data_IF_262379571193
#
_entry.id   IF_262379571193
#
_cell.length_a   1.000
_cell.length_b   1.000
_cell.length_c   1.000
_cell.angle_alpha   90.00
_cell.angle_beta   90.00
_cell.angle_gamma   90.00
#
_symmetry.space_group_name_H-M   'P 1'
#
loop_
_entity.id
_entity.type
_entity.pdbx_description
1 polymer ?
#
# COMPACT_ATOMS: atom_id res chain seq x y z
N UNK A 1 32.01 -20.19 41.25
CA UNK A 1 32.30 -19.42 40.21
C UNK A 1 31.07 -18.21 40.23
N UNK A 2 31.19 -17.07 40.34
CA UNK A 2 30.20 -16.09 40.80
C UNK A 2 29.11 -15.89 39.97
N UNK A 3 27.96 -16.26 40.11
CA UNK A 3 26.70 -15.26 39.31
C UNK A 3 26.82 -13.91 40.38
N UNK A 4 26.86 -13.04 39.68
CA UNK A 4 26.86 -11.95 40.07
C UNK A 4 25.59 -11.62 40.38
N UNK A 5 25.49 -10.58 41.75
CA UNK A 5 24.80 -9.40 41.67
C UNK A 5 22.90 -9.46 41.18
N UNK A 6 22.80 -10.40 40.25
CA UNK A 6 21.27 -10.64 39.93
C UNK A 6 20.13 -11.11 40.40
N UNK A 7 19.28 -10.56 41.08
CA UNK A 7 18.17 -11.17 41.48
C UNK A 7 17.88 -12.53 40.85
N UNK A 8 17.98 -13.94 41.86
CA UNK A 8 17.66 -15.18 41.60
C UNK A 8 16.61 -14.62 40.50
N UNK A 9 16.50 -15.65 39.67
CA UNK A 9 15.84 -16.32 38.45
C UNK A 9 14.58 -16.67 39.08
N UNK A 10 15.06 -17.76 40.08
CA UNK A 10 13.75 -18.16 40.62
C UNK A 10 12.73 -17.22 41.61
N UNK A 11 12.61 -15.66 41.46
CA UNK A 11 12.01 -15.42 42.22
C UNK A 11 10.97 -14.14 40.55
N UNK A 12 11.07 -14.85 39.56
CA UNK A 12 10.44 -14.08 38.55
C UNK A 12 9.00 -15.30 38.56
N UNK A 13 7.86 -14.61 38.67
CA UNK A 13 6.71 -14.94 38.44
C UNK A 13 6.26 -15.93 37.07
N UNK A 14 5.46 -16.81 37.07
CA UNK A 14 5.35 -17.62 36.15
C UNK A 14 7.11 -18.02 35.29
N UNK A 15 8.06 -17.96 35.41
CA UNK A 15 9.22 -18.42 34.87
C UNK A 15 9.42 -19.64 34.69
N UNK A 16 8.73 -20.63 35.38
CA UNK A 16 8.87 -22.43 35.14
C UNK A 16 8.51 -22.15 34.17
N UNK A 17 7.14 -22.15 33.90
CA UNK A 17 5.95 -21.56 32.97
C UNK A 17 6.07 -21.48 31.43
N UNK A 18 6.88 -20.32 31.49
CA UNK A 18 7.68 -19.61 30.23
C UNK A 18 8.93 -20.47 30.05
N UNK A 19 9.64 -21.30 30.53
CA UNK A 19 10.52 -21.93 30.05
C UNK A 19 10.61 -23.79 29.92
N UNK A 20 9.19 -23.70 30.15
CA UNK A 20 8.60 -25.50 29.44
C UNK A 20 8.01 -24.84 28.13
N UNK A 21 7.13 -24.03 28.35
CA UNK A 21 6.11 -23.56 26.94
C UNK A 21 6.82 -22.62 25.59
N UNK A 22 8.19 -22.15 26.25
CA UNK A 22 9.07 -21.90 25.19
C UNK A 22 9.90 -22.52 24.86
N UNK A 23 10.43 -22.90 25.83
CA UNK A 23 11.62 -23.87 25.59
C UNK A 23 13.09 -23.13 25.99
N UNK A 24 13.43 -22.49 26.81
CA UNK A 24 14.59 -21.53 26.89
C UNK A 24 15.51 -21.86 26.90
N UNK A 25 16.66 -21.88 26.04
CA UNK A 25 18.16 -22.62 26.05
C UNK A 25 18.71 -21.84 27.33
N UNK A 26 19.70 -22.44 27.31
CA UNK A 26 20.56 -22.05 28.59
C UNK A 26 21.37 -20.60 28.11
N UNK A 27 21.47 -20.59 27.39
CA UNK A 27 22.06 -18.93 26.84
C UNK A 27 21.00 -18.06 27.08
N UNK A 28 20.04 -18.10 26.78
CA UNK A 28 18.66 -17.23 26.87
C UNK A 28 18.41 -17.12 28.59
N UNK A 29 18.31 -18.41 28.84
CA UNK A 29 18.46 -18.05 30.38
C UNK A 29 19.30 -17.53 31.20
N UNK A 30 20.56 -17.79 30.56
CA UNK A 30 22.00 -16.94 31.18
C UNK A 30 21.54 -15.25 31.04
N UNK A 31 21.19 -15.13 29.82
CA UNK A 31 20.59 -13.65 29.31
C UNK A 31 19.95 -13.02 29.88
N UNK A 32 18.67 -13.78 30.55
CA UNK A 32 17.45 -13.20 31.82
C UNK A 32 18.34 -13.47 33.08
N UNK A 33 19.49 -14.06 33.39
CA UNK A 33 19.69 -13.75 34.49
C UNK A 33 20.66 -12.37 34.97
N UNK A 34 21.41 -12.27 33.54
CA UNK A 34 22.57 -11.28 33.59
C UNK A 34 21.46 -10.06 33.35
N UNK A 35 20.64 -9.90 32.59
CA UNK A 35 20.18 -8.62 32.25
C UNK A 35 18.89 -8.18 33.07
N UNK A 36 17.82 -9.15 33.65
CA UNK A 36 16.56 -9.32 34.27
C UNK A 36 15.98 -8.99 32.86
N UNK A 37 16.07 -9.09 31.68
CA UNK A 37 15.22 -9.51 30.64
C UNK A 37 15.51 -10.25 29.65
N UNK A 38 14.55 -10.62 28.30
CA UNK A 38 15.31 -11.13 27.41
C UNK A 38 14.21 -10.85 26.06
N UNK A 39 15.27 -10.94 25.49
CA UNK A 39 14.92 -10.45 23.95
C UNK A 39 15.28 -11.46 23.00
N UNK A 40 14.37 -11.97 22.35
CA UNK A 40 15.15 -13.26 21.32
C UNK A 40 13.84 -13.48 19.83
N UNK A 41 14.67 -13.42 18.84
CA UNK A 41 13.81 -13.56 17.38
C UNK A 41 13.80 -14.99 17.42
N UNK A 42 14.13 -16.13 17.88
CA UNK A 42 13.72 -17.61 17.54
C UNK A 42 12.28 -17.59 17.31
N UNK A 43 11.82 -17.25 18.45
CA UNK A 43 10.15 -17.13 18.79
C UNK A 43 9.62 -15.87 17.84
N UNK A 44 9.37 -15.87 16.39
CA UNK A 44 8.51 -14.43 15.97
C UNK A 44 7.24 -15.00 15.41
N UNK A 45 6.46 -14.32 15.53
CA UNK A 45 4.79 -13.92 15.40
C UNK A 45 4.13 -13.26 14.19
N UNK A 46 5.66 -12.01 13.56
CA UNK A 46 5.38 -11.13 12.67
C UNK A 46 4.92 -10.34 12.68
N UNK A 47 3.41 -10.36 14.06
CA UNK A 47 2.39 -9.02 14.53
C UNK A 47 2.11 -9.39 15.87
N UNK A 48 2.04 -8.37 16.64
CA UNK A 48 1.59 -8.03 17.98
C UNK A 48 0.58 -9.10 18.02
N UNK A 49 -0.65 -8.82 17.08
CA UNK A 49 -1.48 -9.88 17.96
C UNK A 49 -1.54 -11.05 17.87
N UNK A 50 -0.70 -11.30 17.09
CA UNK A 50 -0.59 -13.12 16.69
C UNK A 50 -0.18 -13.62 17.65
N UNK A 51 1.45 -12.76 18.54
CA UNK A 51 1.94 -12.91 19.43
C UNK A 51 1.20 -13.31 20.94
N UNK A 52 0.27 -11.96 20.44
CA UNK A 52 -0.63 -12.02 22.52
C UNK A 52 -2.04 -13.18 21.99
N UNK A 53 -2.79 -13.47 20.95
CA UNK A 53 -2.78 -14.72 21.00
C UNK A 53 -2.19 -15.69 21.35
N UNK A 54 -0.98 -16.63 20.95
CA UNK A 54 -0.09 -17.58 21.33
C UNK A 54 0.06 -17.60 23.28
N UNK A 55 0.17 -16.37 23.57
CA UNK A 55 0.88 -16.16 24.82
C UNK A 55 -0.52 -16.30 25.99
N UNK A 56 -1.59 -16.26 25.36
CA UNK A 56 -2.86 -15.93 25.83
C UNK A 56 -3.68 -17.77 26.05
N UNK A 57 -3.19 -18.33 24.36
CA UNK A 57 -3.38 -19.73 24.73
C UNK A 57 -2.48 -20.31 25.39
N UNK A 58 -1.60 -19.58 25.70
CA UNK A 58 -0.51 -20.81 26.56
C UNK A 58 -0.70 -20.63 27.92
N UNK A 59 -1.98 -19.89 28.49
CA UNK A 59 -2.18 -19.11 29.65
C UNK A 59 -1.11 -18.84 30.54
N UNK A 60 -0.26 -17.99 29.56
CA UNK A 60 0.72 -17.17 30.28
C UNK A 60 0.47 -15.77 30.64
N UNK A 61 0.53 -14.72 31.35
CA UNK A 61 0.20 -13.51 31.92
C UNK A 61 1.28 -12.36 30.34
N UNK A 62 0.73 -11.64 29.50
CA UNK A 62 1.04 -10.74 28.75
C UNK A 62 0.86 -9.10 29.03
N UNK A 63 1.83 -8.57 29.05
CA UNK A 63 1.74 -6.83 28.98
C UNK A 63 0.76 -6.55 27.57
N UNK A 64 -0.14 -5.45 27.96
CA UNK A 64 -1.26 -5.08 26.96
C UNK A 64 -0.90 -3.35 26.96
N UNK A 65 0.20 -2.79 26.60
CA UNK A 65 0.62 -1.14 26.28
C UNK A 65 -0.30 -0.92 25.27
N UNK A 66 -0.22 1.14 25.08
CA UNK A 66 -1.04 1.37 24.60
C UNK A 66 -0.81 1.38 22.67
N UNK A 67 0.72 1.50 22.68
CA UNK A 67 1.57 0.98 21.45
C UNK A 67 0.67 -0.52 20.58
N UNK A 68 0.61 -1.31 21.30
CA UNK A 68 0.36 -2.63 21.22
C UNK A 68 -1.06 -2.85 20.42
N UNK A 69 -2.01 -1.64 21.16
CA UNK A 69 -3.93 -1.28 21.12
C UNK A 69 -3.46 -0.42 19.74
N UNK A 70 -2.86 0.16 19.77
CA UNK A 70 -2.61 1.05 18.39
C UNK A 70 -2.17 0.43 16.99
N UNK A 71 -1.38 -0.56 17.46
CA UNK A 71 -0.02 -1.49 16.22
C UNK A 71 -1.59 -2.39 16.16
N UNK A 72 -1.89 -3.02 16.78
CA UNK A 72 -3.27 -4.09 16.50
C UNK A 72 -4.57 -2.98 15.38
N UNK A 73 -4.89 -1.65 16.06
CA UNK A 73 -5.98 -1.62 15.07
C UNK A 73 -5.35 -0.22 13.89
N UNK A 74 -4.15 -0.69 13.76
CA UNK A 74 -3.24 -0.02 12.70
C UNK A 74 -3.47 -0.87 11.78
N UNK A 75 -2.75 -2.15 11.77
CA UNK A 75 -3.26 -3.43 11.35
C UNK A 75 -4.59 -3.99 10.63
N UNK A 76 -5.00 -3.40 11.39
CA UNK A 76 -6.78 -4.54 11.36
C UNK A 76 -7.16 -3.02 10.24
N UNK A 77 -7.18 -1.64 10.40
CA UNK A 77 -7.60 -0.74 9.69
C UNK A 77 -7.29 -1.01 8.13
N UNK A 78 -5.92 -0.88 8.26
CA UNK A 78 -4.74 -1.51 7.25
C UNK A 78 -5.23 -2.37 6.31
N UNK A 79 -5.59 -3.60 6.78
CA UNK A 79 -5.93 -4.84 6.32
C UNK A 79 -7.76 -5.04 5.58
N UNK A 80 -8.45 -4.63 6.50
CA UNK A 80 -9.82 -3.76 6.00
C UNK A 80 -9.89 -2.95 4.61
N UNK A 81 -8.54 -2.14 4.52
CA UNK A 81 -8.55 -1.37 3.51
C UNK A 81 -8.15 -1.62 2.27
N UNK A 82 -7.08 -2.63 2.48
CA UNK A 82 -6.19 -3.26 1.41
C UNK A 82 -7.89 -4.42 0.90
N UNK A 83 -7.71 -5.29 1.39
CA UNK A 83 -9.21 -5.91 1.34
C UNK A 83 -10.46 -5.19 0.52
N UNK A 84 -10.84 -3.90 0.93
CA UNK A 84 -11.80 -3.53 0.43
C UNK A 84 -11.27 -2.32 -1.00
N UNK A 85 -10.07 -2.15 -1.04
CA UNK A 85 -9.27 -1.76 -1.89
C UNK A 85 -9.19 -2.61 -3.36
N UNK A 86 -8.69 -4.08 -3.02
CA UNK A 86 -8.48 -4.94 -3.70
C UNK A 86 -9.67 -5.59 -4.39
N UNK A 87 -10.85 -5.87 -3.79
CA UNK A 87 -11.24 -6.61 -3.78
C UNK A 87 -12.79 -6.02 -4.34
N UNK A 88 -13.11 -5.14 -3.80
CA UNK A 88 -14.31 -3.85 -4.50
C UNK A 88 -14.04 -2.90 -5.10
N UNK A 89 -13.06 -2.14 -4.50
CA UNK A 89 -13.20 -0.48 -5.51
C UNK A 89 -12.10 -1.05 -7.07
N UNK A 90 -10.80 -1.78 -6.63
CA UNK A 90 -10.15 -2.19 -7.94
C UNK A 90 -10.99 -2.75 -9.20
N UNK A 91 -12.12 -3.88 -8.77
CA UNK A 91 -12.72 -4.39 -10.45
C UNK A 91 -13.32 -3.37 -10.81
N UNK A 92 -14.03 -2.79 -9.79
CA UNK A 92 -15.26 -1.73 -10.24
C UNK A 92 -14.72 -0.27 -11.21
N UNK A 93 -13.53 0.03 -10.18
CA UNK A 93 -12.51 0.89 -11.38
C UNK A 93 -12.00 0.94 -12.81
N UNK A 94 -11.52 -0.46 -13.14
CA UNK A 94 -11.49 -1.06 -14.01
C UNK A 94 -12.82 -1.60 -14.96
N UNK A 95 -13.50 -1.62 -14.62
CA UNK A 95 -14.97 -1.51 -15.61
C UNK A 95 -15.37 0.21 -15.93
N UNK A 96 -15.25 1.20 -14.97
CA UNK A 96 -15.17 2.26 -15.43
C UNK A 96 -14.75 2.71 -16.64
N UNK A 97 -12.82 2.44 -16.22
CA UNK A 97 -12.02 2.82 -16.70
C UNK A 97 -12.38 2.41 -18.50
N UNK A 98 -12.34 1.26 -18.11
CA UNK A 98 -12.90 0.39 -19.89
C UNK A 98 -14.44 0.67 -20.71
N UNK A 99 -15.24 1.22 -20.04
CA UNK A 99 -16.43 1.82 -20.49
C UNK A 99 -15.98 3.31 -20.64
N UNK A 100 -15.13 4.18 -20.28
CA UNK A 100 -15.03 5.55 -20.47
C UNK A 100 -14.01 5.18 -21.77
N UNK A 101 -12.88 4.41 -22.16
CA UNK A 101 -12.14 4.47 -23.33
C UNK A 101 -12.69 3.91 -24.28
N UNK A 102 -14.04 2.82 -23.94
CA UNK A 102 -14.33 3.05 -25.16
C UNK A 102 -15.86 3.01 -25.55
N UNK A 103 -15.99 4.17 -24.89
CA UNK A 103 -17.00 5.16 -25.46
C UNK A 103 -16.50 6.37 -26.23
N UNK A 104 -15.20 6.81 -26.35
CA UNK A 104 -14.50 8.03 -26.45
C UNK A 104 -15.08 7.95 -28.13
N UNK A 105 -14.53 6.83 -29.48
CA UNK A 105 -15.40 7.27 -30.25
C UNK A 105 -16.45 7.30 -31.01
N UNK A 106 -17.29 6.91 -29.76
CA UNK A 106 -18.97 7.80 -29.97
C UNK A 106 -19.32 8.85 -29.76
N UNK A 107 -18.45 9.20 -28.29
CA UNK A 107 -18.32 10.66 -27.99
C UNK A 107 -17.72 11.66 -28.57
N UNK A 108 -16.41 11.63 -29.45
CA UNK A 108 -15.98 12.01 -30.71
C UNK A 108 -16.84 12.52 -31.75
N UNK A 109 -17.30 11.42 -32.08
CA UNK A 109 -18.08 11.50 -33.56
C UNK A 109 -19.52 12.38 -32.88
N UNK A 110 -20.04 12.29 -31.57
CA UNK A 110 -21.34 12.59 -31.28
C UNK A 110 -21.23 13.97 -31.26
N UNK A 111 -19.74 14.77 -30.61
CA UNK A 111 -19.73 16.12 -30.60
C UNK A 111 -18.54 16.90 -30.70
N UNK A 112 -17.89 16.18 -31.82
CA UNK A 112 -16.76 16.41 -32.83
C UNK A 112 -17.40 17.60 -33.77
N UNK A 113 -18.63 17.70 -34.33
CA UNK A 113 -19.33 18.68 -35.17
C UNK A 113 -19.22 20.49 -34.49
N UNK A 114 -19.62 20.23 -33.31
CA UNK A 114 -19.80 21.02 -32.31
C UNK A 114 -18.94 21.95 -32.35
N UNK A 115 -18.43 23.37 -32.56
CA UNK A 115 -17.51 24.33 -33.09
C UNK A 115 -17.21 24.88 -31.51
N UNK A 116 -15.52 24.63 -31.07
CA UNK A 116 -15.17 25.00 -29.90
C UNK A 116 -15.22 23.81 -28.84
N UNK A 117 -15.24 22.31 -29.44
CA UNK A 117 -15.50 21.04 -28.58
C UNK A 117 -14.13 20.32 -28.71
N UNK A 118 -13.43 20.77 -30.04
CA UNK A 118 -12.12 20.08 -30.33
C UNK A 118 -11.57 19.91 -29.28
N UNK A 119 -10.89 21.11 -28.54
CA UNK A 119 -9.47 20.58 -27.51
C UNK A 119 -10.22 20.13 -26.01
N UNK A 120 -11.65 20.06 -25.94
CA UNK A 120 -12.18 19.15 -24.85
C UNK A 120 -12.14 17.38 -25.26
N UNK A 121 -12.38 17.58 -26.71
CA UNK A 121 -12.37 16.17 -27.09
C UNK A 121 -11.06 15.98 -26.98
N UNK A 122 -9.78 16.67 -27.14
CA UNK A 122 -8.71 15.95 -27.26
C UNK A 122 -7.86 16.31 -25.48
N UNK A 123 -8.95 16.53 -25.13
CA UNK A 123 -7.72 16.93 -23.57
C UNK A 123 -8.92 15.30 -22.99
N UNK A 124 -10.19 14.96 -23.07
CA UNK A 124 -10.35 14.00 -22.94
C UNK A 124 -10.10 12.46 -23.37
N UNK A 125 -9.69 12.35 -24.40
CA UNK A 125 -9.40 11.59 -25.17
C UNK A 125 -7.22 11.09 -24.30
N UNK A 126 -7.18 12.19 -24.50
CA UNK A 126 -5.87 12.34 -23.14
C UNK A 126 -5.88 11.62 -22.47
N UNK A 127 -6.82 12.23 -21.30
CA UNK A 127 -6.95 11.82 -20.05
C UNK A 127 -7.50 10.49 -19.57
N UNK A 128 -8.30 10.00 -20.98
CA UNK A 128 -9.22 8.78 -20.52
C UNK A 128 -8.01 7.84 -21.41
N UNK A 129 -6.88 7.85 -21.88
CA UNK A 129 -6.17 7.34 -22.91
C UNK A 129 -5.18 6.87 -21.64
N UNK A 130 -4.67 8.02 -20.78
CA UNK A 130 -3.28 7.60 -20.09
C UNK A 130 -4.10 7.18 -18.95
N UNK A 131 -5.57 7.21 -18.23
CA UNK A 131 -6.06 6.32 -17.13
C UNK A 131 -6.04 4.94 -17.88
N UNK A 132 -6.40 4.37 -18.76
CA UNK A 132 -6.23 3.23 -19.64
C UNK A 132 -4.82 2.69 -19.61
N UNK A 133 -4.33 3.14 -19.61
CA UNK A 133 -2.93 2.92 -19.74
C UNK A 133 -2.77 2.29 -18.31
N UNK A 134 -2.63 3.63 -17.60
CA UNK A 134 -2.24 3.12 -16.10
C UNK A 134 -2.87 1.74 -15.81
N UNK A 135 -4.09 1.75 -16.33
CA UNK A 135 -5.16 0.36 -15.48
C UNK A 135 -4.43 -1.03 -16.25
N UNK A 136 -3.52 -0.89 -17.48
CA UNK A 136 -3.09 -2.26 -17.78
C UNK A 136 -1.76 -2.22 -18.80
N UNK A 137 -1.82 -3.59 -18.48
CA UNK A 137 0.36 -4.09 -18.72
C UNK A 137 0.13 -3.30 -20.46
N UNK A 138 -0.67 -3.78 -21.35
CA UNK A 138 -1.29 -3.74 -22.49
C UNK A 138 -1.24 -2.13 -22.59
N UNK A 139 -0.40 -1.55 -24.12
CA UNK A 139 -0.66 -0.47 -24.70
C UNK A 139 -1.62 -0.19 -25.42
N UNK A 140 -2.72 0.79 -24.91
CA UNK A 140 -4.01 1.27 -25.80
C UNK A 140 -3.73 3.10 -26.13
N UNK A 141 -3.73 2.68 -28.12
CA UNK A 141 -3.44 3.87 -28.42
C UNK A 141 -4.52 5.02 -28.17
N UNK A 142 -4.20 6.09 -28.26
CA UNK A 142 -5.56 7.41 -28.35
C UNK A 142 -6.43 7.38 -29.22
N UNK A 143 -7.28 8.07 -29.66
CA UNK A 143 -8.72 8.26 -30.81
C UNK A 143 -7.87 9.44 -31.54
N UNK A 144 -7.74 10.73 -31.01
CA UNK A 144 -7.56 12.08 -31.19
C UNK A 144 -5.86 12.51 -31.44
N UNK A 145 -5.69 12.41 -30.02
CA UNK A 145 -4.53 13.12 -29.64
C UNK A 145 -3.46 12.06 -30.32
N UNK A 146 -1.79 13.36 -30.56
CA UNK A 146 -0.84 11.83 -30.25
C UNK A 146 0.02 11.06 -29.55
N UNK A 147 -0.10 9.71 -30.21
CA UNK A 147 0.10 8.44 -28.97
C UNK A 147 2.03 9.62 -28.32
N UNK A 148 2.85 10.28 -28.80
CA UNK A 148 3.85 10.86 -28.12
C UNK A 148 3.17 11.29 -27.10
N UNK A 149 2.55 12.45 -27.19
CA UNK A 149 1.75 12.90 -25.69
C UNK A 149 1.64 12.05 -24.73
N UNK A 150 1.09 10.92 -24.86
CA UNK A 150 0.57 9.97 -24.14
C UNK A 150 1.56 9.22 -23.30
N UNK A 151 2.57 9.30 -24.33
CA UNK A 151 3.73 8.16 -24.00
C UNK A 151 4.63 9.40 -23.27
N UNK A 152 4.81 10.85 -23.21
CA UNK A 152 5.55 11.48 -22.70
C UNK A 152 4.72 11.67 -21.45
N UNK A 153 3.26 11.35 -20.99
CA UNK A 153 2.74 11.25 -19.93
C UNK A 153 3.09 10.35 -19.09
N UNK A 154 3.40 9.05 -20.00
CA UNK A 154 3.18 8.10 -18.87
C UNK A 154 4.83 7.68 -18.15
N UNK A 155 5.49 8.21 -19.59
CA UNK A 155 7.15 8.02 -18.88
C UNK A 155 7.34 9.25 -17.66
N UNK A 156 6.35 10.34 -18.11
CA UNK A 156 6.80 11.62 -16.92
C UNK A 156 6.41 10.54 -15.21
N UNK A 157 5.38 10.25 -15.51
CA UNK A 157 4.73 9.03 -14.30
C UNK A 157 5.90 7.73 -13.76
N UNK A 158 6.19 7.22 -14.82
CA UNK A 158 7.37 6.16 -14.74
C UNK A 158 8.27 6.69 -13.87
N UNK A 159 8.76 7.98 -14.19
CA UNK A 159 10.14 8.73 -13.92
C UNK A 159 10.15 9.40 -12.53
N UNK A 160 8.63 9.69 -12.31
CA UNK A 160 8.17 10.63 -10.93
C UNK A 160 8.63 11.90 -11.13
N UNK A 161 8.55 12.81 -12.67
CA UNK A 161 9.20 13.95 -12.70
C UNK A 161 8.37 15.11 -12.64
N UNK A 162 8.88 16.01 -12.13
CA UNK A 162 8.20 17.19 -12.39
C UNK A 162 8.03 17.90 -13.41
N UNK A 163 7.12 17.86 -14.11
CA UNK A 163 6.43 18.28 -15.95
C UNK A 163 5.31 19.17 -16.09
N UNK A 164 5.43 19.87 -16.54
CA UNK A 164 4.20 20.73 -17.02
C UNK A 164 3.56 20.44 -18.37
N UNK A 165 2.30 19.96 -18.39
CA UNK A 165 1.31 19.55 -19.33
C UNK A 165 0.03 20.73 -19.76
N UNK A 166 -0.50 20.71 -20.47
CA UNK A 166 -1.63 21.70 -20.86
C UNK A 166 -2.84 20.34 -20.86
N UNK A 167 -3.37 20.57 -20.34
CA UNK A 167 -4.61 19.48 -19.93
C UNK A 167 -5.91 19.91 -19.35
N UNK A 168 -7.07 20.18 -19.91
CA UNK A 168 -8.38 21.32 -19.34
C UNK A 168 -8.00 22.79 -19.06
N UNK A 169 -7.31 23.06 -19.83
CA UNK A 169 -6.90 24.16 -19.52
C UNK A 169 -6.13 24.98 -20.69
N UNK A 170 -5.67 26.44 -20.58
CA UNK A 170 -5.49 26.83 -21.90
C UNK A 170 -4.11 27.27 -21.35
N UNK A 171 -3.66 27.40 -19.99
CA UNK A 171 -2.10 27.67 -19.41
C UNK A 171 -1.05 25.73 -18.97
N UNK A 172 -0.38 25.88 -18.97
CA UNK A 172 0.32 24.83 -18.71
C UNK A 172 0.34 24.73 -17.15
N UNK A 173 0.38 23.70 -16.95
CA UNK A 173 -0.06 23.56 -15.37
C UNK A 173 1.57 22.45 -14.80
N UNK A 174 2.48 23.07 -14.13
CA UNK A 174 3.41 22.28 -13.30
C UNK A 174 2.96 21.11 -12.37
N UNK A 175 2.99 20.13 -12.57
CA UNK A 175 2.37 18.68 -11.92
C UNK A 175 3.62 17.77 -11.37
N UNK A 176 3.61 17.92 -10.08
CA UNK A 176 4.46 16.90 -9.42
C UNK A 176 4.42 14.99 -9.15
N UNK A 177 4.81 14.50 -10.51
CA UNK A 177 4.29 12.91 -10.50
C UNK A 177 4.90 12.29 -9.66
N UNK A 178 6.45 12.97 -8.72
CA UNK A 178 6.67 11.90 -7.71
C UNK A 178 5.82 11.48 -6.53
N UNK A 179 4.40 11.91 -6.38
CA UNK A 179 2.87 11.98 -5.76
C UNK A 179 2.55 10.62 -6.18
N UNK A 180 2.89 9.98 -7.67
CA UNK A 180 2.79 8.70 -8.32
C UNK A 180 3.90 7.33 -7.88
N UNK A 181 4.64 7.74 -6.69
CA UNK A 181 5.84 6.66 -6.06
C UNK A 181 5.00 5.75 -5.11
N UNK A 182 4.90 4.79 -5.12
CA UNK A 182 4.09 3.33 -4.72
C UNK A 182 4.61 3.90 -3.06
N UNK A 183 3.98 3.55 -2.00
CA UNK A 183 4.28 3.23 -0.29
C UNK A 183 3.16 2.64 0.41
N UNK A 184 3.58 2.47 1.14
CA UNK A 184 2.65 1.79 2.49
C UNK A 184 2.06 0.37 2.23
N UNK A 185 0.59 0.46 2.24
CA UNK A 185 0.08 -1.09 1.72
C UNK A 185 -0.34 -1.08 0.24
N UNK A 186 -0.20 0.13 -0.57
CA UNK A 186 -0.82 -0.10 -1.93
C UNK A 186 1.10 -0.65 -2.86
N UNK A 187 2.26 -0.94 -2.15
CA UNK A 187 3.08 -2.08 -2.62
C UNK A 187 3.24 -3.22 -2.69
N UNK A 188 1.98 -3.95 -1.71
CA UNK A 188 2.46 -5.33 -1.15
C UNK A 188 1.59 -5.98 -2.39
N UNK A 189 0.53 -5.79 -3.22
CA UNK A 189 0.43 -6.33 -5.13
C UNK A 189 0.03 -5.42 -5.86
N UNK A 190 0.37 -6.30 -7.02
CA UNK A 190 0.18 -5.52 -8.47
C UNK A 190 -1.23 -4.62 -8.35
N UNK A 191 -2.68 -5.13 -7.91
CA UNK A 191 -3.73 -4.63 -8.21
C UNK A 191 -3.68 -3.72 -6.97
N UNK A 192 -3.06 -3.45 -6.06
CA UNK A 192 -2.93 -2.01 -5.18
C UNK A 192 -2.10 -0.94 -5.97
N UNK A 193 -0.94 -1.40 -6.42
CA UNK A 193 -0.06 -0.85 -7.35
C UNK A 193 -0.94 0.01 -8.52
N UNK A 194 -1.37 -0.23 -9.06
CA UNK A 194 -2.12 -0.10 -10.21
C UNK A 194 -3.79 0.79 -9.78
N UNK A 195 -3.84 0.03 -8.76
CA UNK A 195 -5.41 1.33 -8.27
C UNK A 195 -4.91 2.30 -7.75
N UNK A 196 -3.80 2.76 -7.04
CA UNK A 196 -3.36 3.76 -6.52
C UNK A 196 -2.33 4.73 -7.47
N UNK A 197 -2.15 4.23 -8.65
CA UNK A 197 -1.96 4.82 -9.67
C UNK A 197 -2.39 5.62 -10.74
N UNK A 198 -3.93 4.80 -10.91
CA UNK A 198 -5.00 5.37 -11.22
C UNK A 198 -5.62 6.06 -10.56
N UNK A 199 -5.60 6.13 -9.12
CA UNK A 199 -6.52 7.19 -8.22
C UNK A 199 -6.09 8.40 -7.95
N UNK A 200 -4.53 8.27 -8.20
CA UNK A 200 -3.59 9.14 -8.46
C UNK A 200 -3.68 10.30 -9.66
N UNK A 201 -3.98 9.46 -10.94
CA UNK A 201 -4.28 10.27 -11.85
C UNK A 201 -5.75 11.12 -12.09
N UNK A 202 -6.49 10.54 -11.40
CA UNK A 202 -8.08 11.22 -11.00
C UNK A 202 -8.22 11.80 -9.71
N UNK A 203 -6.91 12.50 -8.90
CA UNK A 203 -6.79 13.35 -8.00
C UNK A 203 -6.22 14.50 -8.54
#
# INVERSE_FOLDING_TARGET
>A
SALNNGTPIKNYLYLDSIIEKYELTQDELMMLSENQFLVTERISYGKTPTAMIDVYNKDLPFFVSTDAILDALHNAYSSILMATEAELLYPRLIRIINTLYDSLPQQITKYGSISGMEKSLEDLDLFVTVFKNLSSPDYYPPKLVSEDKVKEILTAIQDEKFVSILLFTDFPRAIDFSQFTVRGHYSKSEELTTYFKCMMWLG
#
